data_IF_597914125678
#
_entry.id   IF_597914125678
#
_cell.length_a   1.000
_cell.length_b   1.000
_cell.length_c   1.000
_cell.angle_alpha   90.00
_cell.angle_beta   90.00
_cell.angle_gamma   90.00
#
_symmetry.space_group_name_H-M   'P 1'
#
loop_
_entity.id
_entity.type
_entity.pdbx_description
1 polymer ?
#
# COMPACT_ATOMS: atom_id res chain seq x y z
N UNK A 1 -42.44 -13.34 -26.38
CA UNK A 1 -41.12 -12.93 -26.67
C UNK A 1 -39.67 -12.53 -26.52
N UNK A 2 -39.12 -12.61 -25.19
CA UNK A 2 -38.38 -12.44 -24.25
C UNK A 2 -36.98 -12.56 -25.04
N UNK A 3 -36.35 -11.51 -25.35
CA UNK A 3 -34.68 -11.51 -26.18
C UNK A 3 -34.11 -11.46 -24.98
N UNK A 4 -33.08 -12.88 -25.46
CA UNK A 4 -32.25 -13.27 -24.56
C UNK A 4 -30.94 -12.62 -24.41
N UNK A 5 -30.57 -11.64 -23.90
CA UNK A 5 -29.41 -10.87 -23.83
C UNK A 5 -28.07 -11.56 -23.80
N UNK A 6 -27.19 -12.43 -24.50
CA UNK A 6 -26.23 -12.96 -24.28
C UNK A 6 -25.18 -12.48 -24.33
N UNK A 7 -24.40 -11.43 -23.07
CA UNK A 7 -23.51 -11.20 -22.71
C UNK A 7 -22.76 -12.05 -22.89
N UNK A 8 -21.68 -11.84 -23.55
CA UNK A 8 -20.13 -12.62 -23.36
C UNK A 8 -19.91 -12.47 -22.30
N UNK A 9 -19.77 -12.71 -21.13
CA UNK A 9 -18.72 -12.24 -19.91
C UNK A 9 -17.18 -12.94 -19.68
N UNK A 10 -17.08 -14.30 -20.64
CA UNK A 10 -15.86 -15.00 -20.30
C UNK A 10 -15.26 -14.86 -21.40
N UNK A 11 -14.81 -14.49 -22.48
CA UNK A 11 -14.11 -14.51 -23.39
C UNK A 11 -12.65 -12.84 -22.63
N UNK A 12 -13.37 -12.31 -22.07
CA UNK A 12 -12.37 -10.84 -21.73
C UNK A 12 -11.61 -11.29 -19.97
N UNK A 13 -12.08 -12.12 -19.46
CA UNK A 13 -11.58 -11.85 -18.18
C UNK A 13 -10.65 -13.24 -18.03
N UNK A 14 -10.53 -14.04 -19.23
CA UNK A 14 -8.98 -14.94 -18.91
C UNK A 14 -7.89 -13.73 -19.68
N UNK A 15 -8.40 -13.25 -20.36
CA UNK A 15 -7.33 -12.16 -21.20
C UNK A 15 -6.76 -10.92 -20.18
N UNK A 16 -7.66 -10.31 -19.45
CA UNK A 16 -7.13 -9.68 -18.01
C UNK A 16 -6.43 -10.05 -17.21
N UNK A 17 -7.24 -11.02 -16.82
CA UNK A 17 -6.06 -12.08 -15.71
C UNK A 17 -4.76 -12.44 -16.37
N UNK A 18 -4.81 -12.62 -17.53
CA UNK A 18 -3.51 -12.82 -18.43
C UNK A 18 -2.40 -11.64 -18.59
N UNK A 19 -3.32 -10.60 -18.46
CA UNK A 19 -2.47 -8.82 -18.46
C UNK A 19 -2.06 -8.86 -17.42
N UNK A 20 -2.89 -8.53 -16.12
CA UNK A 20 -2.67 -8.55 -15.32
C UNK A 20 -1.77 -9.42 -14.38
N UNK A 21 -1.42 -10.76 -14.49
CA UNK A 21 -0.23 -11.47 -14.27
C UNK A 21 0.60 -10.88 -14.90
N UNK A 22 0.73 -10.69 -16.00
CA UNK A 22 2.06 -10.23 -16.80
C UNK A 22 2.26 -8.97 -16.58
N UNK A 23 1.83 -7.91 -15.91
CA UNK A 23 1.44 -6.28 -15.26
C UNK A 23 2.53 -6.90 -13.84
N UNK A 24 2.03 -7.59 -13.30
CA UNK A 24 2.37 -8.27 -11.71
C UNK A 24 3.87 -8.35 -12.09
N UNK A 25 4.09 -9.76 -12.67
CA UNK A 25 5.69 -10.73 -13.29
C UNK A 25 6.59 -8.96 -13.50
N UNK A 26 6.06 -7.76 -14.21
CA UNK A 26 6.73 -7.12 -15.18
C UNK A 26 7.50 -5.98 -13.86
N UNK A 27 6.22 -6.25 -12.55
CA UNK A 27 6.50 -4.95 -11.95
C UNK A 27 7.03 -5.31 -10.59
N UNK A 28 7.31 -6.77 -9.98
CA UNK A 28 8.17 -7.43 -9.32
C UNK A 28 9.40 -7.47 -9.35
N UNK A 29 10.40 -7.18 -9.84
CA UNK A 29 12.03 -6.79 -9.85
C UNK A 29 11.50 -5.42 -8.86
N UNK A 30 11.16 -4.11 -10.09
CA UNK A 30 11.01 -2.77 -9.24
C UNK A 30 10.16 -2.85 -7.89
N UNK A 31 9.55 -3.58 -7.52
CA UNK A 31 8.76 -4.01 -6.00
C UNK A 31 9.67 -4.70 -5.01
N UNK A 32 10.66 -5.62 -5.60
CA UNK A 32 11.82 -5.79 -5.10
C UNK A 32 12.76 -4.69 -4.60
N UNK A 33 13.22 -4.48 -5.40
CA UNK A 33 14.52 -3.04 -5.25
C UNK A 33 13.79 -1.70 -4.33
N UNK A 34 12.70 -1.66 -4.59
CA UNK A 34 12.04 -0.38 -3.78
C UNK A 34 11.58 -1.45 -2.09
N UNK A 35 11.84 -2.58 -1.93
CA UNK A 35 11.60 -2.97 -0.92
C UNK A 35 13.12 -2.98 0.16
N UNK A 36 14.19 -3.74 -0.98
CA UNK A 36 15.45 -4.10 -0.81
C UNK A 36 15.82 -2.33 0.02
N UNK A 37 15.86 -1.63 -0.88
CA UNK A 37 15.94 0.17 -0.73
C UNK A 37 15.36 0.43 0.83
N UNK A 38 14.24 0.44 0.72
CA UNK A 38 13.56 1.40 2.07
C UNK A 38 13.81 0.43 3.43
N UNK A 39 14.12 -0.88 3.14
CA UNK A 39 14.60 -1.57 3.90
C UNK A 39 15.64 -0.86 5.22
N UNK A 40 16.46 -0.04 4.21
CA UNK A 40 17.93 -0.42 4.62
C UNK A 40 17.62 1.56 5.44
N UNK A 41 16.73 1.74 4.97
CA UNK A 41 16.23 3.68 6.00
C UNK A 41 16.10 3.36 7.06
N UNK A 42 16.63 3.48 8.16
CA UNK A 42 16.34 3.66 9.59
C UNK A 42 15.45 5.11 9.93
N UNK A 43 14.29 4.83 10.39
CA UNK A 43 13.63 6.12 10.75
C UNK A 43 13.57 6.41 12.46
N UNK A 44 14.08 7.77 12.38
CA UNK A 44 13.70 8.07 14.04
C UNK A 44 12.28 7.96 14.29
N UNK A 45 12.25 7.94 15.67
CA UNK A 45 10.37 8.56 16.37
C UNK A 45 10.03 9.91 15.32
N UNK A 46 10.66 10.36 15.35
CA UNK A 46 10.34 12.22 14.99
C UNK A 46 10.33 12.17 13.63
N UNK A 47 11.04 11.83 12.57
CA UNK A 47 10.72 10.85 11.05
C UNK A 47 9.27 9.96 10.81
N UNK A 48 9.29 9.20 11.69
CA UNK A 48 8.02 8.58 11.80
C UNK A 48 6.59 9.15 12.01
N UNK A 49 6.90 10.07 13.12
CA UNK A 49 5.66 10.63 13.39
C UNK A 49 5.43 12.37 12.04
N UNK A 50 6.46 12.29 11.90
CA UNK A 50 6.35 13.65 10.79
C UNK A 50 5.97 12.92 9.06
N UNK A 51 6.36 12.07 9.01
CA UNK A 51 5.91 10.81 7.87
C UNK A 51 4.15 10.58 8.20
N UNK A 52 3.55 10.02 9.24
CA UNK A 52 2.17 9.97 9.71
C UNK A 52 1.54 11.30 9.29
N UNK A 53 2.14 12.35 9.87
CA UNK A 53 1.20 13.87 9.34
C UNK A 53 0.89 13.59 7.91
N UNK A 54 2.17 13.49 7.23
CA UNK A 54 1.95 13.48 5.56
C UNK A 54 0.95 12.65 5.55
N UNK A 55 1.18 11.33 5.66
CA UNK A 55 0.12 10.89 5.25
C UNK A 55 -1.27 11.06 5.51
N UNK A 56 -1.38 11.79 6.76
CA UNK A 56 -2.96 12.45 7.29
C UNK A 56 -3.35 13.53 5.90
N UNK A 57 -2.49 14.50 6.22
CA UNK A 57 -2.69 15.56 4.96
C UNK A 57 -2.83 15.21 4.03
N UNK A 58 -2.28 13.93 3.35
CA UNK A 58 -2.67 13.38 1.85
C UNK A 58 -3.48 12.94 1.69
N UNK A 59 -4.25 12.56 2.41
CA UNK A 59 -5.41 11.48 2.69
C UNK A 59 -6.69 12.09 3.32
N UNK A 60 -6.26 12.95 3.86
CA UNK A 60 -7.69 13.37 4.52
C UNK A 60 -7.72 14.96 4.61
N UNK A 61 -6.50 15.68 4.13
CA UNK A 61 -6.43 17.51 4.15
C UNK A 61 -6.22 17.80 5.25
N UNK A 62 -6.04 17.30 6.48
CA UNK A 62 -5.35 18.03 7.91
C UNK A 62 -4.41 16.77 8.65
N UNK A 63 -3.43 16.94 8.26
CA UNK A 63 -2.46 16.45 8.78
C UNK A 63 -2.41 16.12 10.35
N UNK A 64 -3.58 16.62 11.36
CA UNK A 64 -3.48 16.76 13.03
C UNK A 64 -5.03 16.20 13.31
N UNK A 65 -5.21 15.40 11.65
CA UNK A 65 -7.28 14.94 12.04
C UNK A 65 -6.57 13.47 13.33
N UNK A 66 -5.11 12.55 13.16
CA UNK A 66 -5.39 11.65 13.88
C UNK A 66 -3.91 12.10 14.65
N UNK A 67 -3.54 11.34 16.21
CA UNK A 67 -2.19 11.24 16.79
C UNK A 67 -1.42 10.54 15.81
N UNK A 68 -0.06 10.96 15.12
CA UNK A 68 0.83 10.08 14.58
C UNK A 68 0.79 8.60 15.25
N UNK A 69 0.82 8.36 16.45
CA UNK A 69 0.96 6.81 17.39
C UNK A 69 -0.40 6.70 16.54
N UNK A 70 -1.07 6.97 16.37
CA UNK A 70 -2.73 6.46 15.97
C UNK A 70 -2.76 5.93 14.75
N UNK A 71 -2.04 6.45 13.75
CA UNK A 71 -1.45 5.84 12.20
C UNK A 71 -0.32 4.96 12.44
N UNK A 72 0.36 5.08 13.43
CA UNK A 72 2.14 4.10 12.96
C UNK A 72 1.78 3.07 14.47
N UNK A 73 0.12 2.56 14.66
CA UNK A 73 -0.48 1.60 15.42
C UNK A 73 0.41 0.01 15.40
N UNK A 74 1.28 -0.55 15.70
CA UNK A 74 1.71 -1.74 15.46
C UNK A 74 0.77 -3.07 16.07
N UNK A 75 0.06 -4.00 15.05
CA UNK A 75 -0.33 -5.21 15.11
C UNK A 75 0.19 -6.14 15.17
N UNK A 76 1.80 -6.40 15.58
CA UNK A 76 2.35 -7.19 15.83
C UNK A 76 4.05 -6.70 15.80
N UNK A 77 4.73 -6.22 17.43
CA UNK A 77 5.67 -5.72 17.82
C UNK A 77 7.22 -6.69 17.00
N UNK A 78 7.14 -7.73 16.98
CA UNK A 78 8.08 -8.37 16.53
C UNK A 78 8.67 -7.90 15.08
N UNK A 79 7.93 -7.21 14.14
CA UNK A 79 7.33 -7.19 12.99
C UNK A 79 8.08 -5.41 12.47
N UNK A 80 8.36 -4.91 13.54
CA UNK A 80 8.71 -3.36 13.27
C UNK A 80 10.16 -3.15 13.25
N UNK A 81 10.83 -3.31 12.54
CA UNK A 81 11.99 -2.91 12.00
C UNK A 81 12.49 -1.72 12.16
N UNK A 82 11.59 -0.51 12.44
CA UNK A 82 12.31 1.01 12.55
C UNK A 82 12.14 1.70 10.91
N UNK A 83 12.29 0.61 9.97
CA UNK A 83 12.57 1.29 8.63
C UNK A 83 11.76 1.86 8.13
N UNK A 84 12.43 2.52 6.57
CA UNK A 84 11.15 3.22 6.21
C UNK A 84 9.84 2.19 5.29
N UNK A 85 10.32 1.42 4.78
CA UNK A 85 9.42 0.10 4.04
C UNK A 85 8.31 -0.22 5.23
N UNK A 86 8.56 -0.72 6.59
CA UNK A 86 7.63 -1.09 7.50
C UNK A 86 6.45 0.46 8.13
N UNK A 87 7.58 1.46 7.73
CA UNK A 87 6.40 2.56 8.39
C UNK A 87 5.78 2.66 7.38
N UNK A 88 6.01 2.50 6.11
CA UNK A 88 5.27 2.99 4.94
C UNK A 88 4.03 1.96 4.87
N UNK A 89 4.15 0.78 5.13
CA UNK A 89 3.27 -0.53 4.87
C UNK A 89 2.15 -0.01 6.41
N UNK A 90 2.16 0.25 7.13
CA UNK A 90 1.56 0.45 8.22
C UNK A 90 0.92 1.50 7.93
N UNK A 91 1.09 3.12 7.88
CA UNK A 91 0.16 3.94 7.04
C UNK A 91 -0.63 3.66 6.41
N UNK A 92 0.10 3.10 5.11
CA UNK A 92 -1.02 2.43 3.89
C UNK A 92 -2.07 1.60 5.24
N UNK A 93 -1.80 0.35 5.81
CA UNK A 93 -2.81 -0.55 6.36
C UNK A 93 -4.15 0.66 7.12
N UNK A 94 -3.33 1.98 7.80
CA UNK A 94 -4.65 2.61 8.44
C UNK A 94 -5.02 3.62 7.87
N UNK A 95 -4.46 4.23 6.45
CA UNK A 95 -5.16 4.98 5.96
C UNK A 95 -5.63 4.41 4.82
N UNK A 96 -6.10 3.55 4.13
CA UNK A 96 -6.85 2.95 3.13
C UNK A 96 -8.10 2.67 3.26
#
# INVERSE_FOLDING_TARGET
MTAKETVRHSGDAAADLIHRMQTIARNTERIYDAISSWSKIQLTVQQRNQFARFAAQLRWGDANRFQPEDLLMVRRDADDKGDLWTTFNRLQENTV
#
